data_IF_388705815471
#
_entry.id   IF_388705815471
#
_cell.length_a   1.000
_cell.length_b   1.000
_cell.length_c   1.000
_cell.angle_alpha   90.00
_cell.angle_beta   90.00
_cell.angle_gamma   90.00
#
_symmetry.space_group_name_H-M   'P 1'
#
loop_
_entity.id
_entity.type
_entity.pdbx_description
1 polymer ?
#
# COMPACT_ATOMS: atom_id res chain seq x y z
N UNK A 1 -37.78 -93.81 54.78
CA UNK A 1 -37.27 -94.59 53.71
C UNK A 1 -36.60 -94.24 53.04
N UNK A 2 -35.29 -94.95 52.84
CA UNK A 2 -34.10 -94.72 51.42
C UNK A 2 -33.92 -93.33 51.26
N UNK A 3 -32.50 -93.20 50.85
CA UNK A 3 -31.71 -92.44 50.54
C UNK A 3 -31.35 -93.31 49.16
N UNK A 4 -31.14 -92.63 48.11
CA UNK A 4 -30.10 -92.81 46.88
C UNK A 4 -29.75 -91.34 46.42
N UNK A 5 -28.61 -91.34 45.52
CA UNK A 5 -27.92 -89.93 45.52
C UNK A 5 -27.39 -89.82 44.09
N UNK A 6 -27.42 -88.61 42.89
CA UNK A 6 -26.71 -88.67 41.91
C UNK A 6 -26.27 -87.12 42.16
N UNK A 7 -25.13 -86.67 41.00
CA UNK A 7 -24.26 -85.96 41.33
C UNK A 7 -23.82 -84.62 40.59
N UNK A 8 -22.64 -83.83 41.12
CA UNK A 8 -22.28 -82.46 40.64
C UNK A 8 -21.47 -82.48 39.41
N UNK A 9 -22.06 -81.87 38.56
CA UNK A 9 -21.22 -81.35 37.05
C UNK A 9 -19.92 -79.94 37.26
N UNK A 10 -19.02 -80.38 37.65
CA UNK A 10 -17.97 -79.38 36.94
C UNK A 10 -17.70 -78.70 35.72
N UNK A 11 -17.54 -77.60 35.44
CA UNK A 11 -16.93 -76.76 34.46
C UNK A 11 -16.58 -75.47 34.64
N UNK A 12 -15.84 -74.51 34.38
CA UNK A 12 -14.17 -75.03 33.86
C UNK A 12 -13.92 -73.60 33.16
N UNK A 13 -12.17 -73.13 33.96
CA UNK A 13 -11.70 -72.09 33.30
C UNK A 13 -12.16 -70.28 33.72
N UNK A 14 -11.32 -69.24 33.82
CA UNK A 14 -10.08 -68.96 33.94
C UNK A 14 -9.12 -67.57 33.76
N UNK A 15 -8.25 -67.24 34.78
CA UNK A 15 -7.87 -65.86 34.70
C UNK A 15 -7.84 -65.21 33.66
N UNK A 16 -7.20 -63.78 33.46
CA UNK A 16 -7.10 -62.71 34.24
C UNK A 16 -7.51 -60.98 34.03
N UNK A 17 -7.49 -59.93 34.82
CA UNK A 17 -6.99 -58.68 34.49
C UNK A 17 -6.97 -57.70 34.66
N UNK A 18 -6.45 -56.36 35.19
CA UNK A 18 -6.14 -54.89 35.55
C UNK A 18 -7.28 -54.35 34.73
N UNK A 19 -7.98 -53.23 35.33
CA UNK A 19 -7.22 -51.78 35.25
C UNK A 19 -8.68 -51.01 35.81
N UNK A 20 -8.04 -50.31 36.71
CA UNK A 20 -8.80 -49.27 37.61
C UNK A 20 -8.65 -47.53 37.03
N UNK A 21 -9.63 -47.48 35.93
CA UNK A 21 -9.55 -46.49 35.41
C UNK A 21 -9.79 -45.23 35.90
N UNK A 22 -8.99 -44.00 36.12
CA UNK A 22 -9.31 -42.79 36.73
C UNK A 22 -10.31 -41.94 36.17
N UNK A 23 -11.40 -41.59 36.42
CA UNK A 23 -12.54 -41.08 36.34
C UNK A 23 -12.34 -39.69 36.62
N UNK A 24 -11.62 -38.91 35.72
CA UNK A 24 -11.66 -37.65 35.49
C UNK A 24 -12.72 -37.08 34.89
N UNK A 25 -13.25 -36.32 36.19
CA UNK A 25 -14.23 -35.12 34.78
C UNK A 25 -14.01 -34.21 33.82
N UNK A 26 -13.56 -34.69 33.09
CA UNK A 26 -13.89 -33.79 31.77
C UNK A 26 -14.61 -32.07 32.37
N UNK A 27 -14.22 -31.47 32.28
CA UNK A 27 -15.19 -30.32 32.23
C UNK A 27 -15.04 -29.71 30.89
N UNK A 28 -16.11 -30.12 30.02
CA UNK A 28 -16.45 -29.51 28.63
C UNK A 28 -16.68 -28.39 28.97
N UNK A 29 -15.15 -27.75 28.04
CA UNK A 29 -15.98 -26.22 27.69
C UNK A 29 -17.02 -25.95 26.70
N UNK A 30 -18.02 -25.16 26.79
CA UNK A 30 -18.78 -24.57 26.21
C UNK A 30 -18.22 -23.88 25.30
N UNK A 31 -17.60 -24.46 24.20
CA UNK A 31 -17.26 -24.00 22.91
C UNK A 31 -18.15 -22.82 22.31
N UNK A 32 -17.45 -21.26 22.38
CA UNK A 32 -18.63 -20.48 21.61
C UNK A 32 -19.63 -20.88 20.25
N UNK A 33 -20.17 -20.81 19.80
CA UNK A 33 -20.98 -21.12 18.47
C UNK A 33 -19.75 -20.98 17.57
N UNK A 34 -18.89 -21.64 16.83
CA UNK A 34 -18.41 -21.56 16.06
C UNK A 34 -18.95 -20.77 15.07
N UNK A 35 -18.56 -19.47 14.42
CA UNK A 35 -19.11 -18.67 13.65
C UNK A 35 -18.82 -19.55 12.00
N UNK A 36 -19.72 -20.22 11.59
CA UNK A 36 -20.00 -20.88 10.38
C UNK A 36 -20.45 -19.99 9.43
N UNK A 37 -19.31 -18.59 8.41
CA UNK A 37 -20.20 -18.38 7.52
C UNK A 37 -20.53 -19.33 6.24
N UNK A 38 -21.54 -19.34 5.80
CA UNK A 38 -21.57 -20.64 4.77
C UNK A 38 -20.60 -20.42 3.70
N UNK A 39 -20.01 -20.88 2.80
CA UNK A 39 -19.40 -21.16 2.02
C UNK A 39 -20.42 -20.85 0.85
N UNK A 40 -20.94 -19.76 0.00
CA UNK A 40 -21.51 -20.24 -1.11
C UNK A 40 -20.99 -20.10 -1.94
N UNK A 41 -21.36 -19.84 -3.68
CA UNK A 41 -20.70 -19.59 -4.75
C UNK A 41 -19.61 -18.46 -4.64
N UNK A 42 -18.26 -19.16 -4.57
CA UNK A 42 -17.62 -17.95 -4.46
C UNK A 42 -17.16 -17.39 -5.79
N UNK A 43 -16.93 -15.70 -6.19
CA UNK A 43 -16.88 -15.67 -7.11
C UNK A 43 -15.26 -14.87 -6.94
N UNK A 44 -14.70 -14.30 -8.56
CA UNK A 44 -13.60 -13.68 -8.22
C UNK A 44 -13.71 -11.99 -8.64
N UNK A 45 -12.81 -11.52 -8.06
CA UNK A 45 -13.01 -10.01 -7.93
C UNK A 45 -13.33 -9.46 -9.48
N UNK A 46 -12.42 -9.90 -10.35
CA UNK A 46 -13.02 -9.51 -11.87
C UNK A 46 -14.75 -9.75 -11.88
N UNK A 47 -14.94 -11.44 -11.53
CA UNK A 47 -16.48 -11.38 -11.48
C UNK A 47 -17.39 -10.62 -10.76
N UNK A 48 -17.22 -10.26 -9.72
CA UNK A 48 -17.71 -9.76 -8.54
C UNK A 48 -17.63 -7.81 -9.39
N UNK A 49 -16.49 -7.00 -9.90
CA UNK A 49 -17.18 -6.31 -10.68
C UNK A 49 -17.71 -5.79 -11.71
N UNK A 50 -17.76 -7.41 -12.71
CA UNK A 50 -18.67 -7.75 -13.62
C UNK A 50 -20.34 -7.76 -13.67
N UNK A 51 -20.62 -7.83 -12.17
CA UNK A 51 -22.35 -7.54 -11.81
C UNK A 51 -22.44 -6.53 -11.77
N UNK A 52 -21.44 -5.15 -11.62
CA UNK A 52 -22.18 -3.88 -12.05
C UNK A 52 -22.35 -3.63 -13.08
N UNK A 53 -23.69 -3.44 -13.63
CA UNK A 53 -24.23 -3.14 -14.47
C UNK A 53 -24.46 -2.00 -15.36
N UNK A 54 -24.36 -0.70 -14.21
CA UNK A 54 -24.81 1.02 -14.16
C UNK A 54 -25.21 1.01 -13.57
N UNK A 55 -26.38 0.07 -12.24
CA UNK A 55 -26.44 -0.01 -11.10
C UNK A 55 -25.90 -0.04 -10.01
N UNK A 56 -26.02 0.06 -8.88
CA UNK A 56 -25.87 -0.37 -7.58
C UNK A 56 -26.28 -1.62 -7.46
N UNK A 57 -25.57 -2.76 -7.17
CA UNK A 57 -25.95 -3.99 -6.66
C UNK A 57 -25.94 -4.27 -5.21
N UNK A 58 -26.93 -4.20 -4.70
CA UNK A 58 -26.99 -4.82 -3.46
C UNK A 58 -27.18 -6.36 -3.10
N UNK A 59 -26.26 -6.77 -2.28
CA UNK A 59 -26.43 -7.91 -2.12
C UNK A 59 -27.16 -8.57 -0.78
N UNK A 60 -27.92 -9.87 -1.16
CA UNK A 60 -29.07 -9.85 0.13
C UNK A 60 -28.63 -11.21 0.30
N UNK A 61 -29.20 -11.94 1.41
CA UNK A 61 -28.84 -13.54 1.59
C UNK A 61 -30.05 -14.71 1.31
N UNK A 62 -30.04 -14.69 -0.20
CA UNK A 62 -31.23 -15.05 -1.18
C UNK A 62 -29.95 -16.73 -1.30
N UNK A 63 -30.48 -17.68 -1.29
CA UNK A 63 -30.24 -18.98 -1.41
C UNK A 63 -30.23 -18.87 -3.04
N UNK A 64 -28.57 -19.43 -3.51
CA UNK A 64 -28.01 -19.30 -4.96
C UNK A 64 -27.34 -17.95 -5.06
N UNK A 65 -27.28 -16.89 -4.10
CA UNK A 65 -26.43 -15.62 -5.10
C UNK A 65 -25.48 -15.92 -4.56
N UNK A 66 -24.49 -15.15 -5.40
CA UNK A 66 -23.13 -14.38 -5.26
C UNK A 66 -22.93 -14.00 -3.90
N UNK A 67 -22.53 -14.25 -3.12
CA UNK A 67 -22.30 -14.52 -1.33
C UNK A 67 -21.35 -14.24 -1.07
N UNK A 68 -19.66 -14.22 -1.08
CA UNK A 68 -18.61 -14.52 -0.88
C UNK A 68 -17.62 -14.11 -2.04
N UNK A 69 -16.78 -13.13 -1.48
CA UNK A 69 -15.55 -13.15 -2.32
C UNK A 69 -14.28 -13.20 -1.45
N UNK A 70 -12.96 -13.62 -2.01
CA UNK A 70 -11.57 -13.59 -1.16
C UNK A 70 -10.56 -12.68 -1.46
N UNK A 71 -9.89 -12.14 -0.97
CA UNK A 71 -8.89 -11.01 -1.56
C UNK A 71 -7.69 -10.94 -0.06
N UNK A 72 -6.65 -11.06 -0.78
CA UNK A 72 -5.68 -10.74 0.20
C UNK A 72 -5.80 -8.81 0.55
N UNK A 73 -5.34 -8.70 1.51
CA UNK A 73 -5.13 -7.02 1.78
C UNK A 73 -3.79 -6.54 1.21
N UNK A 74 -3.98 -5.50 0.33
CA UNK A 74 -2.41 -5.24 -0.15
C UNK A 74 -2.80 -3.26 0.52
N UNK A 75 -3.84 -3.00 0.94
CA UNK A 75 -3.95 -1.47 1.85
C UNK A 75 -4.36 -1.01 3.11
N UNK A 76 -4.26 -0.84 3.90
CA UNK A 76 -4.81 -0.90 5.63
C UNK A 76 -4.51 0.76 6.03
N UNK A 77 -5.19 0.74 6.82
CA UNK A 77 -5.57 1.93 7.86
C UNK A 77 -4.65 2.12 8.42
N UNK A 78 -3.46 1.41 8.72
CA UNK A 78 -2.68 1.53 10.17
C UNK A 78 -1.81 3.12 10.19
N UNK A 79 -1.34 3.30 8.75
CA UNK A 79 -0.28 4.35 8.17
C UNK A 79 -1.79 5.78 8.77
N UNK A 80 -2.50 5.87 8.95
CA UNK A 80 -3.14 6.97 8.96
C UNK A 80 -3.51 7.71 7.45
N UNK A 81 -2.90 7.22 6.07
CA UNK A 81 -3.44 7.80 5.21
C UNK A 81 -4.69 6.97 4.62
N UNK A 82 -5.26 5.92 4.78
CA UNK A 82 -6.45 5.43 4.72
C UNK A 82 -7.44 5.51 5.87
N UNK A 83 -8.27 6.02 5.44
CA UNK A 83 -9.52 5.55 6.47
C UNK A 83 -10.79 5.26 6.30
N UNK A 84 -11.40 4.09 7.16
CA UNK A 84 -11.95 3.12 6.83
C UNK A 84 -12.40 2.47 5.41
N UNK A 85 -11.08 2.56 5.16
CA UNK A 85 -11.18 1.73 3.59
C UNK A 85 -9.75 0.92 3.35
N UNK A 86 -9.99 0.04 2.71
CA UNK A 86 -8.91 -1.17 2.53
C UNK A 86 -8.77 -1.44 1.38
N UNK A 87 -7.83 -1.92 0.53
CA UNK A 87 -7.35 -2.43 -0.79
C UNK A 87 -7.56 -3.91 -0.64
N UNK A 88 -8.09 -4.66 -1.18
CA UNK A 88 -8.25 -6.17 -1.54
C UNK A 88 -7.66 -6.67 -3.07
N UNK A 89 -6.74 -7.86 -2.95
CA UNK A 89 -6.29 -8.58 -4.42
C UNK A 89 -6.58 -10.31 -4.00
N UNK A 90 -7.14 -10.48 -5.47
CA UNK A 90 -7.05 -11.93 -6.05
C UNK A 90 -6.17 -11.53 -7.21
N UNK A 91 -6.08 -12.92 -7.74
CA UNK A 91 -5.09 -13.67 -8.93
C UNK A 91 -5.74 -12.83 -10.15
N UNK A 92 -7.17 -12.42 -10.42
CA UNK A 92 -8.11 -11.56 -11.22
C UNK A 92 -8.19 -10.14 -11.59
N UNK A 93 -7.70 -9.45 -10.13
CA UNK A 93 -8.30 -8.27 -9.86
C UNK A 93 -7.99 -7.36 -8.72
N UNK A 94 -8.41 -6.23 -8.25
CA UNK A 94 -8.32 -5.16 -7.54
C UNK A 94 -9.82 -5.06 -7.10
N UNK A 95 -9.83 -4.70 -5.60
CA UNK A 95 -11.10 -3.74 -5.57
C UNK A 95 -10.61 -2.79 -3.58
N UNK A 96 -11.53 -1.86 -3.98
CA UNK A 96 -11.41 -1.06 -2.45
C UNK A 96 -12.88 -1.29 -1.79
N UNK A 97 -12.54 -1.65 -0.72
CA UNK A 97 -13.48 -1.74 0.09
C UNK A 97 -13.71 -0.76 1.32
N UNK A 98 -14.88 0.00 1.57
CA UNK A 98 -15.39 0.58 2.45
C UNK A 98 -15.73 0.13 3.74
N UNK A 99 -15.33 0.60 4.71
CA UNK A 99 -15.70 0.05 5.86
C UNK A 99 -16.72 0.80 6.88
N UNK A 100 -17.67 0.14 7.28
CA UNK A 100 -18.40 0.74 8.60
C UNK A 100 -17.65 1.09 9.52
N UNK A 101 -17.15 0.30 10.30
CA UNK A 101 -15.45 0.44 11.42
C UNK A 101 -14.02 0.56 11.03
N UNK A 102 -13.75 0.99 11.40
CA UNK A 102 -12.25 0.67 11.54
C UNK A 102 -11.10 -0.22 11.69
N UNK A 103 -10.56 -0.91 11.71
CA UNK A 103 -9.27 -1.74 12.24
C UNK A 103 -9.53 -3.04 12.14
N UNK A 104 -9.06 -4.29 12.75
CA UNK A 104 -9.28 -5.38 12.60
C UNK A 104 -8.57 -6.15 11.33
N UNK A 105 -7.85 -5.36 10.29
CA UNK A 105 -7.66 -6.06 9.30
C UNK A 105 -6.09 -5.71 8.65
N UNK A 106 -5.35 -5.85 8.22
CA UNK A 106 -3.81 -5.85 8.13
C UNK A 106 -3.56 -6.51 6.64
N UNK A 107 -2.80 -5.63 6.03
CA UNK A 107 -2.13 -6.31 5.03
C UNK A 107 -1.17 -7.57 5.32
N UNK A 108 -1.53 -8.39 4.15
CA UNK A 108 -1.51 -9.72 3.95
C UNK A 108 -1.86 -10.51 4.83
N UNK A 109 -3.24 -10.16 5.43
CA UNK A 109 -4.46 -10.85 5.65
C UNK A 109 -4.88 -11.29 4.71
N UNK A 110 -5.30 -12.44 4.26
CA UNK A 110 -6.08 -13.40 3.12
C UNK A 110 -7.74 -13.37 4.13
N UNK A 111 -8.45 -12.52 3.12
CA UNK A 111 -10.12 -12.65 4.45
C UNK A 111 -10.94 -12.95 2.84
N UNK A 112 -11.70 -13.45 3.70
CA UNK A 112 -13.20 -13.96 3.24
C UNK A 112 -13.95 -13.11 3.62
N UNK A 113 -14.86 -12.52 2.17
CA UNK A 113 -16.07 -11.03 2.73
C UNK A 113 -17.27 -11.95 2.53
N UNK A 114 -17.86 -11.53 3.39
CA UNK A 114 -19.77 -12.03 3.14
C UNK A 114 -20.34 -10.99 2.62
N UNK A 115 -20.72 -10.85 1.36
CA UNK A 115 -21.61 -9.94 0.61
C UNK A 115 -22.46 -9.48 0.95
N UNK A 116 -23.81 -10.43 1.64
CA UNK A 116 -25.17 -9.89 2.19
C UNK A 116 -25.21 -8.73 2.96
N UNK A 117 -25.54 -7.46 2.69
CA UNK A 117 -25.65 -6.32 3.89
C UNK A 117 -24.99 -5.42 3.08
N UNK A 118 -23.73 -5.67 2.55
CA UNK A 118 -23.17 -4.80 1.35
C UNK A 118 -23.24 -4.42 0.17
N UNK A 119 -23.08 -3.45 -0.44
CA UNK A 119 -23.37 -2.72 -1.93
C UNK A 119 -21.81 -2.22 -2.56
N UNK A 120 -21.89 -3.16 -3.93
CA UNK A 120 -20.90 -2.87 -4.85
C UNK A 120 -21.63 -1.81 -5.93
N UNK A 121 -20.77 -0.26 -5.81
CA UNK A 121 -21.05 0.11 -6.47
C UNK A 121 -19.82 1.48 -6.59
N UNK A 122 -19.75 2.56 -7.88
CA UNK A 122 -18.42 3.44 -8.31
C UNK A 122 -18.79 4.57 -7.33
N UNK A 123 -17.59 5.00 -6.49
CA UNK A 123 -17.60 6.04 -6.15
C UNK A 123 -16.53 7.10 -6.46
N UNK A 124 -17.05 8.25 -6.91
CA UNK A 124 -15.90 8.98 -8.07
C UNK A 124 -15.37 7.96 -8.98
N UNK A 125 -15.84 7.31 -9.80
CA UNK A 125 -15.70 6.39 -11.07
C UNK A 125 -14.60 5.23 -10.23
N UNK A 126 -13.87 5.02 -8.52
CA UNK A 126 -13.90 3.95 -8.24
C UNK A 126 -14.64 3.07 -7.77
N UNK A 127 -15.14 1.51 -8.52
CA UNK A 127 -15.21 0.47 -7.88
C UNK A 127 -15.34 -0.13 -6.46
N UNK A 128 -15.99 0.08 -5.63
CA UNK A 128 -15.70 -0.26 -4.26
C UNK A 128 -16.66 -1.47 -3.89
N UNK A 129 -17.04 -2.37 -2.64
CA UNK A 129 -18.00 -2.60 -2.33
C UNK A 129 -17.74 -1.51 -0.73
N UNK A 130 -19.23 -0.96 -0.64
CA UNK A 130 -19.78 -0.31 0.75
C UNK A 130 -20.13 -1.09 1.73
N UNK A 131 -20.50 -0.79 3.00
CA UNK A 131 -21.02 -0.73 3.84
C UNK A 131 -20.33 -2.32 4.55
N UNK A 132 -19.30 -2.50 4.86
CA UNK A 132 -18.43 -3.94 5.03
C UNK A 132 -18.25 -3.57 6.31
N UNK A 133 -18.85 -4.65 7.33
CA UNK A 133 -18.83 -4.61 8.87
C UNK A 133 -17.74 -5.95 8.92
N UNK A 134 -16.82 -5.34 9.52
CA UNK A 134 -15.39 -6.58 9.76
C UNK A 134 -15.50 -7.39 10.49
N UNK A 135 -16.64 -7.24 11.85
CA UNK A 135 -16.89 -8.46 12.79
C UNK A 135 -17.98 -8.89 11.66
N UNK A 136 -19.51 -8.54 11.27
CA UNK A 136 -20.17 -9.84 10.59
C UNK A 136 -19.88 -9.93 9.08
N UNK A 137 -19.26 -9.27 8.08
CA UNK A 137 -18.45 -9.69 6.61
C UNK A 137 -17.46 -10.35 6.48
N UNK A 138 -16.68 -10.26 7.38
CA UNK A 138 -15.32 -10.32 7.25
C UNK A 138 -15.05 -11.47 7.97
N UNK A 139 -14.06 -12.41 7.63
CA UNK A 139 -13.28 -13.64 8.46
C UNK A 139 -11.86 -13.68 7.76
N UNK A 140 -10.78 -13.69 8.51
CA UNK A 140 -9.64 -14.16 8.21
C UNK A 140 -9.33 -15.52 8.08
N UNK A 141 -8.47 -15.66 6.93
CA UNK A 141 -7.98 -17.36 6.72
C UNK A 141 -6.85 -17.16 6.97
N UNK A 142 -5.77 -16.18 6.60
CA UNK A 142 -4.50 -16.45 6.77
C UNK A 142 -3.68 -14.85 7.49
N UNK A 143 -2.54 -14.79 7.53
CA UNK A 143 -1.98 -13.46 7.83
C UNK A 143 -0.64 -13.96 7.32
N UNK A 144 0.12 -12.87 6.92
CA UNK A 144 1.68 -12.20 6.05
C UNK A 144 1.55 -13.01 4.70
N UNK A 145 0.66 -13.31 3.92
CA UNK A 145 0.74 -13.47 2.96
C UNK A 145 1.02 -12.01 1.57
N UNK A 146 2.09 -12.48 1.10
CA UNK A 146 2.96 -11.42 0.13
C UNK A 146 1.99 -11.30 -1.42
N UNK A 147 1.67 -10.00 -1.50
CA UNK A 147 1.18 -10.04 -2.73
C UNK A 147 2.63 -9.03 -3.58
N UNK A 148 2.74 -9.70 -4.59
CA UNK A 148 3.90 -8.73 -5.51
C UNK A 148 3.23 -7.63 -6.04
N UNK A 149 3.66 -6.25 -6.19
CA UNK A 149 3.35 -5.23 -6.82
C UNK A 149 3.76 -5.48 -7.96
N UNK A 150 2.43 -4.98 -8.98
CA UNK A 150 2.58 -4.81 -10.50
C UNK A 150 3.74 -3.85 -11.07
N UNK A 151 4.55 -4.55 -11.72
CA UNK A 151 5.28 -3.68 -12.76
C UNK A 151 3.96 -2.28 -13.34
N UNK A 152 4.46 -1.20 -13.38
CA UNK A 152 3.43 -0.08 -13.94
C UNK A 152 4.21 1.02 -14.57
N UNK A 153 3.98 1.56 -15.66
CA UNK A 153 4.44 3.02 -15.90
C UNK A 153 3.27 3.80 -15.79
N UNK A 154 3.90 5.52 -15.50
CA UNK A 154 2.93 6.54 -15.40
C UNK A 154 1.98 6.33 -16.81
N UNK A 155 2.44 6.57 -17.89
CA UNK A 155 1.68 6.32 -18.86
C UNK A 155 0.63 5.66 -19.35
N UNK A 156 0.47 4.64 -18.33
CA UNK A 156 -0.71 3.61 -18.50
C UNK A 156 -1.40 3.44 -17.29
N UNK A 157 -1.35 4.72 -16.56
CA UNK A 157 -2.63 5.31 -15.93
C UNK A 157 -3.36 5.68 -16.11
N UNK A 158 -4.30 5.53 -17.34
CA UNK A 158 -4.64 6.27 -18.42
C UNK A 158 -6.53 5.94 -17.89
N UNK A 159 -7.27 6.74 -18.22
CA UNK A 159 -8.87 6.18 -18.12
C UNK A 159 -9.26 5.02 -18.66
N UNK A 160 -9.03 4.84 -19.61
CA UNK A 160 -8.75 3.24 -20.38
C UNK A 160 -8.33 2.08 -19.62
N UNK A 161 -7.14 2.31 -18.74
CA UNK A 161 -7.03 1.39 -18.07
C UNK A 161 -8.04 1.00 -16.51
N UNK A 162 -8.14 2.40 -16.37
CA UNK A 162 -8.94 2.33 -15.28
C UNK A 162 -10.74 2.09 -15.14
N UNK A 163 -11.24 1.63 -16.23
CA UNK A 163 -12.93 1.70 -16.73
C UNK A 163 -13.08 0.18 -15.59
N UNK A 164 -14.40 -0.16 -15.75
CA UNK A 164 -14.76 -1.15 -14.72
C UNK A 164 -13.95 -2.27 -14.54
N UNK A 165 -13.28 -2.87 -15.38
CA UNK A 165 -12.45 -4.58 -15.36
C UNK A 165 -11.36 -3.70 -15.29
N UNK A 166 -10.65 -2.54 -15.82
CA UNK A 166 -9.42 -1.77 -15.76
C UNK A 166 -8.61 -2.17 -15.04
N UNK A 167 -7.24 -2.89 -15.50
CA UNK A 167 -6.39 -3.46 -14.65
C UNK A 167 -5.82 -2.99 -13.77
N UNK A 168 -5.67 -1.49 -13.58
CA UNK A 168 -5.01 -0.82 -12.18
C UNK A 168 -5.77 -0.39 -11.32
N UNK A 169 -6.99 -0.64 -11.86
CA UNK A 169 -8.14 -0.05 -10.34
C UNK A 169 -8.06 -0.29 -9.35
N UNK A 170 -7.88 -0.02 -8.36
CA UNK A 170 -7.73 -0.75 -6.58
C UNK A 170 -6.04 -1.61 -6.57
N UNK A 171 -5.09 -1.43 -7.44
CA UNK A 171 -4.01 -2.39 -7.89
C UNK A 171 -3.00 -1.72 -7.17
N UNK A 172 -2.24 -2.67 -6.28
CA UNK A 172 -1.19 -2.62 -5.74
C UNK A 172 0.03 -2.68 -7.27
N UNK A 173 0.92 -1.24 -7.18
CA UNK A 173 1.49 -0.95 -8.36
C UNK A 173 2.86 -0.93 -7.88
N UNK A 174 4.27 -0.73 -8.62
CA UNK A 174 5.61 -0.30 -8.61
C UNK A 174 5.52 -0.13 -9.18
N UNK A 175 6.20 1.52 -9.17
CA UNK A 175 6.70 2.44 -10.52
C UNK A 175 7.51 2.59 -10.24
N UNK A 176 8.81 2.63 -11.50
CA UNK A 176 10.06 2.28 -11.12
C UNK A 176 10.77 3.51 -12.27
N UNK A 177 11.53 4.60 -11.68
CA UNK A 177 12.13 5.49 -12.48
C UNK A 177 11.54 6.45 -12.02
N UNK A 178 10.70 7.29 -11.28
CA UNK A 178 10.07 8.31 -10.76
C UNK A 178 10.69 9.20 -9.84
N UNK A 179 10.48 10.35 -9.67
CA UNK A 179 10.18 11.31 -8.96
C UNK A 179 9.70 12.23 -8.08
N UNK A 180 9.31 12.72 -7.23
CA UNK A 180 8.84 13.92 -7.02
C UNK A 180 8.81 15.40 -7.92
N UNK A 181 8.19 15.83 -8.32
CA UNK A 181 8.23 17.36 -8.98
C UNK A 181 9.05 18.14 -8.55
N UNK A 182 9.71 19.20 -9.51
CA UNK A 182 10.78 19.34 -8.49
C UNK A 182 9.94 20.80 -7.94
N UNK A 183 8.76 21.05 -8.35
CA UNK A 183 8.47 22.28 -7.39
C UNK A 183 7.79 21.83 -6.17
N UNK A 184 8.01 20.40 -6.12
CA UNK A 184 6.95 19.96 -4.53
C UNK A 184 8.51 19.47 -3.62
N UNK A 185 9.32 19.51 -4.10
CA UNK A 185 10.41 19.33 -3.43
C UNK A 185 10.83 20.23 -2.47
N UNK A 186 11.35 19.08 -1.39
CA UNK A 186 11.14 20.11 -0.04
C UNK A 186 10.09 20.38 1.00
N UNK A 187 8.83 20.26 0.09
CA UNK A 187 7.55 20.24 0.57
C UNK A 187 7.32 18.51 1.51
N UNK A 188 6.58 18.55 2.37
CA UNK A 188 5.76 17.70 3.18
C UNK A 188 4.72 16.84 2.30
N UNK A 189 4.91 15.57 3.04
CA UNK A 189 3.77 14.40 2.21
C UNK A 189 2.21 15.16 2.57
N UNK A 190 1.67 15.82 3.42
CA UNK A 190 0.28 16.59 3.99
C UNK A 190 1.02 17.46 4.67
N UNK A 191 -0.27 18.37 5.53
CA UNK A 191 -0.38 18.66 6.00
C UNK A 191 -0.55 18.41 7.86
N UNK A 192 0.43 18.37 8.47
CA UNK A 192 0.20 17.33 9.35
C UNK A 192 -0.43 18.04 10.97
N UNK A 193 -0.75 19.68 10.80
CA UNK A 193 -0.85 20.78 11.66
C UNK A 193 -2.38 20.95 11.77
N UNK A 194 -2.61 20.90 10.32
CA UNK A 194 -4.17 21.29 10.27
C UNK A 194 -4.74 20.34 9.74
N UNK A 195 -4.15 18.88 9.03
CA UNK A 195 -4.50 17.79 8.88
C UNK A 195 -5.07 17.70 7.76
N UNK A 196 -4.71 18.41 6.74
CA UNK A 196 -5.09 19.09 5.39
C UNK A 196 -4.60 17.76 4.66
N UNK A 197 -5.46 17.03 3.66
CA UNK A 197 -5.14 16.34 2.86
C UNK A 197 -4.65 17.22 1.36
N UNK A 198 -3.40 16.15 1.20
CA UNK A 198 -2.58 17.74 -0.06
C UNK A 198 -2.65 15.92 -1.10
N UNK A 199 -2.20 16.98 -2.21
CA UNK A 199 -2.10 16.26 -3.33
C UNK A 199 -0.53 16.63 -4.14
N UNK A 200 0.49 15.42 -4.15
CA UNK A 200 1.79 15.92 -4.45
C UNK A 200 1.79 14.93 -6.34
N UNK A 201 2.92 15.92 -7.04
CA UNK A 201 3.08 15.30 -8.58
C UNK A 201 4.09 14.23 -8.22
N UNK A 202 3.74 13.37 -8.39
CA UNK A 202 4.79 12.14 -9.24
C UNK A 202 5.24 12.40 -10.73
N UNK A 203 6.46 12.13 -11.39
CA UNK A 203 7.02 12.16 -12.18
C UNK A 203 7.60 11.21 -13.18
N UNK A 204 7.98 10.89 -13.96
CA UNK A 204 8.86 9.94 -14.64
C UNK A 204 9.65 11.01 -15.79
N UNK A 205 10.78 10.10 -16.37
CA UNK A 205 11.84 11.00 -17.05
C UNK A 205 11.68 11.58 -18.56
N UNK A 206 10.42 10.79 -18.56
CA UNK A 206 9.55 11.15 -19.83
C UNK A 206 8.70 12.16 -20.27
N UNK A 207 8.46 12.70 -18.86
CA UNK A 207 7.83 14.05 -18.53
C UNK A 207 6.18 13.58 -18.17
N UNK A 208 5.69 12.49 -17.68
CA UNK A 208 4.24 11.77 -17.82
C UNK A 208 4.34 12.04 -16.11
N UNK A 209 2.83 12.41 -15.85
CA UNK A 209 2.87 12.80 -14.36
C UNK A 209 1.91 12.07 -14.10
N UNK A 210 1.07 12.39 -12.29
CA UNK A 210 0.28 11.15 -11.62
C UNK A 210 0.62 12.18 -10.37
N UNK A 211 -0.50 11.74 -9.51
CA UNK A 211 -1.07 12.46 -8.25
C UNK A 211 -0.58 11.52 -7.44
N UNK A 212 0.08 11.98 -5.98
CA UNK A 212 -0.05 10.81 -5.21
C UNK A 212 -0.60 11.63 -4.20
N UNK A 213 -1.44 11.16 -3.68
CA UNK A 213 -2.76 11.92 -2.53
C UNK A 213 -2.48 10.86 -1.33
N UNK A 214 -1.87 11.97 -0.38
CA UNK A 214 -1.92 11.71 1.33
C UNK A 214 -2.65 12.63 2.20
N UNK A 215 -2.67 11.90 3.03
CA UNK A 215 -3.69 12.33 4.14
C UNK A 215 -2.92 13.38 5.03
N UNK A 216 -3.50 14.32 5.86
CA UNK A 216 -2.73 14.87 6.76
C UNK A 216 -2.81 14.54 8.08
N UNK A 217 -3.47 13.29 8.40
CA UNK A 217 -3.99 12.17 9.74
C UNK A 217 -2.75 11.24 9.24
N UNK A 218 -1.95 11.09 8.38
CA UNK A 218 -1.27 10.08 8.19
C UNK A 218 0.41 10.46 8.94
N UNK A 219 0.66 9.05 9.52
CA UNK A 219 1.95 9.27 10.33
C UNK A 219 2.98 9.51 9.85
N UNK A 220 3.17 9.57 8.70
CA UNK A 220 4.30 9.99 7.97
C UNK A 220 3.75 11.46 7.12
N UNK A 221 3.08 12.16 7.62
CA UNK A 221 2.08 13.94 6.50
C UNK A 221 3.32 14.69 6.50
N UNK A 222 3.96 15.03 7.97
CA UNK A 222 5.24 16.01 8.05
C UNK A 222 6.59 15.68 7.73
N UNK A 223 6.53 14.66 7.12
CA UNK A 223 7.81 13.97 6.49
C UNK A 223 8.07 14.86 5.30
N UNK A 224 9.21 15.10 4.75
CA UNK A 224 9.43 15.93 3.72
C UNK A 224 9.43 14.71 2.72
N UNK A 225 9.22 15.44 1.39
CA UNK A 225 9.95 14.72 0.33
C UNK A 225 10.78 14.26 -0.28
N UNK A 226 11.03 12.95 -0.44
CA UNK A 226 12.62 12.84 -1.19
C UNK A 226 12.82 13.44 -2.40
N UNK A 227 14.05 14.07 -2.56
CA UNK A 227 14.77 14.74 -3.64
C UNK A 227 15.11 13.88 -4.26
N UNK A 228 14.98 12.74 -4.56
CA UNK A 228 15.68 11.58 -5.53
C UNK A 228 15.38 10.80 -6.40
N UNK A 229 15.10 10.32 -7.42
CA UNK A 229 14.46 9.32 -8.43
C UNK A 229 14.40 7.84 -7.50
N UNK A 230 13.57 6.90 -8.10
CA UNK A 230 13.56 5.43 -7.73
C UNK A 230 12.66 4.87 -8.00
N UNK A 231 11.78 3.89 -6.51
CA UNK A 231 10.77 3.08 -7.04
C UNK A 231 9.76 3.76 -5.92
N UNK A 232 8.30 3.72 -6.76
CA UNK A 232 7.51 4.24 -5.86
C UNK A 232 6.71 2.56 -5.71
N UNK A 233 6.11 2.19 -4.61
CA UNK A 233 4.90 1.20 -4.41
C UNK A 233 4.01 1.97 -3.80
N UNK A 234 2.69 1.83 -4.27
CA UNK A 234 1.54 2.46 -3.44
C UNK A 234 0.38 1.35 -4.41
N UNK A 235 -0.69 1.98 -3.99
CA UNK A 235 -2.22 1.88 -4.53
C UNK A 235 -2.76 2.29 -5.80
N UNK A 236 -2.62 2.22 -6.64
CA UNK A 236 -3.60 2.68 -7.86
C UNK A 236 -4.91 2.95 -7.99
N UNK A 237 -5.11 4.16 -7.93
CA UNK A 237 -6.91 4.79 -7.66
C UNK A 237 -7.30 5.34 -8.81
N UNK A 238 -8.49 6.05 -8.68
CA UNK A 238 -8.91 6.74 -9.50
C UNK A 238 -9.91 7.19 -8.24
N UNK A 239 -9.88 9.06 -9.14
CA UNK A 239 -11.34 10.32 -8.63
C UNK A 239 -11.69 11.12 -9.52
N UNK A 240 -12.75 10.59 -9.64
CA UNK A 240 -13.44 11.94 -11.04
C UNK A 240 -12.99 11.34 -12.26
N UNK A 241 -11.90 12.04 -12.77
CA UNK A 241 -11.23 12.61 -14.35
C UNK A 241 -9.63 11.59 -14.13
N UNK A 242 -9.27 11.69 -12.60
CA UNK A 242 -7.58 11.10 -12.85
C UNK A 242 -7.20 9.95 -12.10
N UNK A 243 -6.27 9.48 -12.54
CA UNK A 243 -5.72 8.52 -11.63
C UNK A 243 -5.15 9.33 -10.51
N UNK A 244 -4.75 8.22 -9.71
CA UNK A 244 -3.74 8.89 -8.41
C UNK A 244 -3.50 7.56 -7.59
N UNK A 245 -2.44 7.71 -6.61
CA UNK A 245 -1.33 6.99 -6.51
C UNK A 245 -1.90 7.23 -4.52
N UNK A 246 -1.96 5.97 -3.59
CA UNK A 246 -2.05 5.91 -2.28
C UNK A 246 -1.04 5.14 -1.63
N UNK A 247 -0.11 5.90 -1.19
CA UNK A 247 0.70 5.38 -0.20
C UNK A 247 0.70 4.43 1.25
N UNK A 248 0.49 3.20 0.60
CA UNK A 248 0.44 1.98 1.74
C UNK A 248 1.16 2.12 2.69
N UNK A 249 2.74 2.18 2.70
CA UNK A 249 3.35 1.94 3.17
C UNK A 249 4.94 2.97 3.02
N UNK A 250 5.01 3.98 3.89
CA UNK A 250 6.11 5.32 3.72
C UNK A 250 7.35 4.26 3.18
N UNK A 251 8.02 3.27 3.88
CA UNK A 251 9.18 2.46 3.53
C UNK A 251 9.31 1.57 1.98
N UNK A 252 7.82 1.68 1.46
CA UNK A 252 7.93 1.36 -0.12
C UNK A 252 8.51 2.50 -0.94
N UNK A 253 8.70 3.77 -0.49
CA UNK A 253 8.88 4.77 -1.25
C UNK A 253 10.82 5.07 -1.32
N UNK A 254 11.33 4.38 -2.13
CA UNK A 254 12.61 4.45 -2.19
C UNK A 254 12.78 5.42 -3.21
N UNK A 255 13.18 6.58 -3.24
CA UNK A 255 13.63 7.56 -4.20
C UNK A 255 14.61 8.28 -3.90
N UNK A 256 15.92 7.52 -3.74
CA UNK A 256 17.45 7.85 -3.27
C UNK A 256 18.09 8.10 -4.34
N UNK A 257 17.82 7.64 -5.41
CA UNK A 257 18.57 8.11 -6.56
C UNK A 257 18.67 9.24 -7.09
N UNK A 258 19.81 9.54 -8.27
CA UNK A 258 19.95 10.88 -8.52
C UNK A 258 18.52 10.74 -9.40
N UNK A 259 18.18 12.16 -10.06
CA UNK A 259 16.90 12.93 -10.92
C UNK A 259 16.98 12.56 -11.75
N UNK A 260 16.16 12.89 -12.64
CA UNK A 260 16.26 12.98 -13.94
C UNK A 260 17.17 14.14 -14.22
N UNK A 261 18.08 14.03 -15.33
CA UNK A 261 18.72 14.67 -15.80
C UNK A 261 19.82 15.87 -14.81
N UNK A 262 20.03 14.89 -13.95
CA UNK A 262 21.65 14.75 -13.25
C UNK A 262 22.02 13.86 -13.73
N UNK A 263 23.78 14.18 -13.74
CA UNK A 263 24.30 13.12 -14.36
C UNK A 263 25.11 12.63 -13.09
N UNK A 264 25.54 11.66 -12.99
CA UNK A 264 25.40 10.86 -11.83
C UNK A 264 26.98 11.00 -12.22
N UNK A 265 27.61 11.83 -11.47
CA UNK A 265 28.86 12.05 -10.94
C UNK A 265 29.52 11.41 -9.94
N UNK A 266 30.09 10.19 -9.88
CA UNK A 266 30.21 9.27 -8.80
C UNK A 266 31.74 10.07 -8.06
N UNK A 267 31.70 9.72 -6.85
CA UNK A 267 32.01 10.69 -5.73
C UNK A 267 33.86 10.26 -5.92
N UNK A 268 34.44 11.53 -7.06
CA UNK A 268 35.51 11.75 -7.36
C UNK A 268 36.51 11.68 -5.78
N UNK A 269 37.84 11.06 -5.67
CA UNK A 269 38.49 11.05 -4.43
C UNK A 269 39.55 12.17 -4.39
N UNK A 270 39.60 13.17 -5.75
CA UNK A 270 40.40 14.12 -5.90
C UNK A 270 39.07 14.98 -6.64
N UNK A 271 39.35 16.24 -5.77
CA UNK A 271 38.48 17.60 -6.89
C UNK A 271 39.36 18.16 -8.22
N UNK A 272 39.11 17.81 -8.84
CA UNK A 272 39.95 18.32 -10.05
C UNK A 272 39.29 19.47 -11.12
N UNK A 273 39.02 20.49 -11.13
CA UNK A 273 38.41 21.58 -11.55
C UNK A 273 39.13 22.94 -11.96
N UNK A 274 39.10 23.00 -13.32
CA UNK A 274 39.86 24.44 -14.01
C UNK A 274 39.31 25.66 -13.77
N UNK A 275 37.74 25.72 -14.10
CA UNK A 275 36.44 26.69 -14.11
C UNK A 275 36.95 27.16 -15.78
N UNK A 276 37.46 26.36 -16.37
CA UNK A 276 37.93 26.84 -17.94
C UNK A 276 36.83 27.41 -19.03
N UNK A 277 35.66 26.90 -18.23
CA UNK A 277 34.34 26.73 -19.44
C UNK A 277 33.44 27.96 -18.62
N UNK A 278 34.04 28.39 -17.45
CA UNK A 278 32.51 29.89 -16.81
C UNK A 278 32.83 30.83 -17.88
N UNK A 279 31.60 31.03 -17.51
CA UNK A 279 31.32 32.54 -18.21
C UNK A 279 31.02 33.87 -17.20
N UNK A 280 32.07 34.64 -17.29
CA UNK A 280 32.15 35.68 -16.35
C UNK A 280 30.65 36.46 -15.70
N UNK A 281 30.29 36.56 -14.66
CA UNK A 281 28.95 37.33 -13.99
C UNK A 281 27.71 35.65 -14.05
N UNK A 282 28.14 34.58 -14.93
CA UNK A 282 26.96 33.39 -15.38
C UNK A 282 27.06 32.64 -13.72
N UNK A 283 25.89 32.32 -13.62
CA UNK A 283 25.85 30.91 -12.74
C UNK A 283 26.69 30.07 -13.10
N UNK A 284 27.30 29.55 -12.35
CA UNK A 284 28.20 28.19 -12.71
C UNK A 284 27.49 27.01 -13.05
N UNK A 285 27.82 26.12 -14.16
CA UNK A 285 27.10 25.18 -14.52
C UNK A 285 27.75 24.03 -15.55
N UNK A 286 28.82 24.03 -14.04
CA UNK A 286 29.79 22.80 -14.47
C UNK A 286 29.18 20.94 -14.71
N UNK A 287 29.41 20.49 -15.82
CA UNK A 287 29.29 18.91 -15.53
C UNK A 287 29.88 18.50 -14.10
N UNK A 288 28.83 17.81 -13.34
CA UNK A 288 29.49 17.33 -12.02
C UNK A 288 29.26 18.08 -10.67
N UNK A 289 28.46 19.31 -10.85
CA UNK A 289 28.73 20.27 -10.16
C UNK A 289 27.61 21.03 -9.70
N UNK A 290 26.94 20.84 -8.41
CA UNK A 290 25.49 21.40 -8.32
C UNK A 290 25.63 22.25 -7.45
N UNK A 291 25.25 23.77 -7.64
CA UNK A 291 24.17 25.09 -6.59
C UNK A 291 23.53 23.96 -5.61
N UNK A 292 24.28 23.72 -4.09
CA UNK A 292 23.25 23.62 -3.44
C UNK A 292 23.10 24.88 -2.01
N UNK A 293 21.98 25.05 -1.56
CA UNK A 293 21.75 25.97 -0.50
C UNK A 293 21.38 25.06 0.42
N UNK A 294 21.71 25.49 1.90
CA UNK A 294 21.33 25.14 2.87
C UNK A 294 20.38 26.52 4.06
N UNK A 295 21.14 27.84 3.54
CA UNK A 295 19.88 28.82 3.56
C UNK A 295 20.07 29.87 2.66
N UNK A 296 19.41 30.61 1.86
CA UNK A 296 19.36 31.89 1.47
C UNK A 296 18.95 31.44 -0.32
N UNK A 297 19.53 31.90 -1.07
CA UNK A 297 19.29 31.52 -2.96
C UNK A 297 20.71 31.85 -3.65
N UNK A 298 22.04 32.68 -3.28
CA UNK A 298 22.88 33.11 -3.75
C UNK A 298 23.50 32.38 -4.21
N UNK A 299 23.72 31.53 -5.81
CA UNK A 299 24.55 30.56 -6.62
C UNK A 299 26.02 31.19 -6.72
N UNK A 300 26.58 30.17 -6.98
CA UNK A 300 28.10 30.17 -7.36
C UNK A 300 28.27 30.90 -8.85
N UNK A 301 28.93 32.11 -9.01
CA UNK A 301 29.13 32.67 -10.20
C UNK A 301 30.39 32.33 -10.96
N UNK A 302 30.15 32.31 -12.47
CA UNK A 302 32.00 32.59 -13.03
C UNK A 302 32.62 33.99 -12.71
N UNK A 303 33.28 33.79 -12.41
CA UNK A 303 35.03 35.16 -12.62
C UNK A 303 35.89 34.90 -13.48
N UNK A 304 35.62 36.12 -14.50
CA UNK A 304 37.04 36.29 -15.31
C UNK A 304 37.56 37.61 -15.19
N UNK A 305 38.91 37.35 -14.81
CA UNK A 305 39.89 38.73 -14.74
C UNK A 305 41.01 38.33 -15.23
N UNK A 306 40.95 38.92 -17.02
CA UNK A 306 42.35 38.35 -17.70
C UNK A 306 42.37 37.15 -18.12
N UNK A 307 43.46 36.55 -17.97
CA UNK A 307 43.19 34.58 -17.65
C UNK A 307 42.77 34.16 -16.72
N UNK A 308 42.30 34.72 -15.39
CA UNK A 308 41.79 33.79 -14.00
C UNK A 308 40.81 33.40 -14.45
N UNK A 309 40.31 31.95 -14.00
CA UNK A 309 38.95 31.90 -14.23
C UNK A 309 39.26 30.95 -12.85
N UNK A 310 37.32 30.97 -11.95
CA UNK A 310 37.03 30.81 -11.01
C UNK A 310 35.92 30.64 -10.65
N UNK A 311 34.93 30.00 -9.56
CA UNK A 311 33.68 30.36 -9.20
C UNK A 311 33.57 31.57 -8.12
N UNK A 312 33.19 32.31 -7.94
CA UNK A 312 32.86 33.00 -6.75
C UNK A 312 30.99 33.22 -6.23
N UNK A 313 31.34 33.70 -5.09
CA UNK A 313 29.78 33.76 -4.69
C UNK A 313 29.62 35.27 -3.68
N UNK A 314 29.05 35.95 -3.51
CA UNK A 314 29.12 37.43 -3.08
C UNK A 314 27.38 37.79 -2.36
N UNK A 315 27.57 38.24 -1.53
CA UNK A 315 26.87 38.02 -0.16
C UNK A 315 26.78 39.57 -0.19
N UNK A 316 25.09 40.49 -0.06
CA UNK A 316 24.80 41.54 0.30
C UNK A 316 25.13 41.42 1.83
N UNK A 317 25.33 42.37 2.66
CA UNK A 317 25.35 42.59 4.37
C UNK A 317 24.30 42.39 4.42
N UNK A 318 23.64 41.75 5.51
CA UNK A 318 22.11 41.43 6.01
C UNK A 318 22.04 40.32 5.13
N UNK A 319 22.47 39.73 4.34
CA UNK A 319 21.62 38.65 3.74
C UNK A 319 22.05 37.14 4.06
N UNK A 320 21.03 36.31 5.38
CA UNK A 320 21.57 35.12 6.01
C UNK A 320 21.98 33.88 4.49
N UNK A 321 22.81 33.57 3.58
CA UNK A 321 22.95 32.72 3.20
C UNK A 321 24.20 31.48 3.39
N UNK A 322 23.76 30.22 3.11
CA UNK A 322 25.15 29.36 3.54
C UNK A 322 24.75 28.36 1.81
N UNK A 323 25.86 27.99 1.60
CA UNK A 323 26.31 27.72 -0.10
C UNK A 323 26.89 26.49 -0.30
N UNK A 324 27.38 25.67 -1.62
CA UNK A 324 28.00 25.20 -1.79
C UNK A 324 27.90 24.52 -2.93
N UNK A 325 29.27 24.48 -3.77
CA UNK A 325 29.21 23.71 -5.18
C UNK A 325 29.85 22.62 -5.54
#
# INVERSE_FOLDING_TARGET
MQRIPFPPRRALLALPLLLALATGCKKEFDTPPERTIASGSVVTIAQLKALYQGTPVHFSDTAGAVNTVYGVVTADEQNGNLYKNLYIQDHTGAIAIRLLNSGGLYQGDSIRIHLPGTVLSPYNGLMQIDSVDVDNNVVKQATGVTITPRPTLISELTAANFGLLGPYQSMLVKISGVQFAASDTGLTYADPVTQQTLNRTLEDCNGNTTIVRNSGYANFAGQNLPNGKGDFTGIASWFGSAAQLYIRNINEVQLNGPRCGQNTCDPMATLSEDFSTVTNNSTVTLECWDNTFTEGSVAWRGKVAGADRSAEARISLGQASTMWL
#
